data_IF_690203354453
#
_entry.id   IF_690203354453
#
_cell.length_a   1.000
_cell.length_b   1.000
_cell.length_c   1.000
_cell.angle_alpha   90.00
_cell.angle_beta   90.00
_cell.angle_gamma   90.00
#
_symmetry.space_group_name_H-M   'P 1'
#
loop_
_entity.id
_entity.type
_entity.pdbx_description
1 polymer ?
#
# COMPACT_ATOMS: atom_id res chain seq x y z
N UNK A 1 25.96 -6.49 -17.39
CA UNK A 1 25.52 -4.87 -17.41
C UNK A 1 23.57 -5.21 -17.51
N UNK A 2 23.66 -6.54 -18.70
CA UNK A 2 21.90 -6.49 -19.08
C UNK A 2 21.16 -7.27 -17.98
N UNK A 3 22.08 -8.09 -16.70
CA UNK A 3 20.91 -8.15 -15.37
C UNK A 3 20.11 -7.39 -15.09
N UNK A 4 21.30 -5.98 -14.84
CA UNK A 4 20.94 -4.66 -14.06
C UNK A 4 19.27 -3.94 -14.55
N UNK A 5 19.51 -3.94 -16.39
CA UNK A 5 18.85 -3.42 -16.89
C UNK A 5 17.50 -3.97 -16.44
N UNK A 6 17.33 -5.17 -16.41
CA UNK A 6 16.34 -5.92 -16.63
C UNK A 6 15.77 -5.59 -14.90
N UNK A 7 16.40 -5.37 -13.78
CA UNK A 7 16.02 -5.63 -12.41
C UNK A 7 15.31 -4.47 -12.18
N UNK A 8 16.27 -2.99 -13.04
CA UNK A 8 15.52 -1.79 -12.78
C UNK A 8 14.36 -1.78 -13.38
N UNK A 9 13.69 -2.51 -14.73
CA UNK A 9 12.34 -2.43 -15.15
C UNK A 9 11.44 -3.04 -14.49
N UNK A 10 11.86 -4.14 -14.19
CA UNK A 10 10.62 -4.66 -12.89
C UNK A 10 10.32 -4.22 -11.94
N UNK A 11 11.76 -3.60 -11.37
CA UNK A 11 11.25 -2.52 -10.21
C UNK A 11 10.50 -1.36 -10.43
N UNK A 12 10.41 -1.00 -11.74
CA UNK A 12 9.87 -0.04 -11.76
C UNK A 12 8.46 -0.31 -12.52
N UNK A 13 7.88 -1.52 -12.77
CA UNK A 13 6.71 -1.66 -13.26
C UNK A 13 5.79 -2.57 -11.69
N UNK A 14 7.08 -2.99 -10.95
CA UNK A 14 6.49 -3.29 -9.16
C UNK A 14 5.92 -1.48 -8.70
N UNK A 15 6.58 -0.67 -8.74
CA UNK A 15 6.64 0.78 -8.04
C UNK A 15 5.04 1.39 -8.85
N UNK A 16 5.67 1.18 -10.57
CA UNK A 16 3.97 1.69 -10.75
C UNK A 16 2.91 0.96 -10.24
N UNK A 17 2.76 -0.45 -10.25
CA UNK A 17 1.63 -1.25 -9.45
C UNK A 17 1.13 -0.65 -8.26
N UNK A 18 2.26 -0.40 -7.22
CA UNK A 18 2.21 0.05 -5.90
C UNK A 18 1.46 1.20 -5.54
N UNK A 19 2.07 2.17 -6.80
CA UNK A 19 1.60 3.80 -6.99
C UNK A 19 -0.05 3.18 -7.48
N UNK A 20 -0.60 2.87 -8.31
CA UNK A 20 -1.80 2.22 -8.94
C UNK A 20 -2.92 2.01 -7.70
N UNK A 21 -2.10 0.62 -6.92
CA UNK A 21 -2.74 0.47 -5.66
C UNK A 21 -3.46 1.06 -4.27
N UNK A 22 -2.55 1.99 -3.99
CA UNK A 22 -2.61 2.84 -3.16
C UNK A 22 -3.90 4.03 -3.73
N UNK A 23 -3.47 4.60 -5.00
CA UNK A 23 -4.35 5.60 -5.54
C UNK A 23 -5.97 5.18 -5.45
N UNK A 24 -5.80 3.76 -5.81
CA UNK A 24 -7.33 3.19 -5.49
C UNK A 24 -7.91 3.08 -4.23
N UNK A 25 -7.32 2.77 -3.37
CA UNK A 25 -7.49 2.45 -1.30
C UNK A 25 -7.44 3.81 -0.91
N UNK A 26 -6.48 4.98 -1.64
CA UNK A 26 -7.04 6.58 -0.90
C UNK A 26 -8.64 7.45 -1.99
N UNK A 27 -8.87 6.36 -2.79
CA UNK A 27 -10.38 6.80 -3.10
C UNK A 27 -11.64 6.16 -2.50
N UNK A 28 -11.27 5.57 -1.21
CA UNK A 28 -11.81 5.26 -0.41
C UNK A 28 -11.44 5.81 0.85
N UNK A 29 -10.39 5.61 1.32
CA UNK A 29 -9.87 6.17 2.84
C UNK A 29 -9.03 7.30 2.47
N UNK A 30 -10.10 8.35 2.94
CA UNK A 30 -9.20 9.99 2.53
C UNK A 30 -8.34 9.93 3.88
N UNK A 31 -7.68 11.13 3.44
CA UNK A 31 -6.81 12.15 4.51
C UNK A 31 -5.89 11.20 5.11
N UNK A 32 -5.33 9.75 5.15
CA UNK A 32 -4.35 8.49 5.70
C UNK A 32 -4.00 8.68 5.05
N UNK A 33 -2.52 9.01 3.84
CA UNK A 33 -1.84 8.84 3.08
C UNK A 33 -0.76 7.58 3.76
N UNK A 34 0.06 7.93 5.17
CA UNK A 34 1.11 7.36 5.79
C UNK A 34 0.56 6.09 6.51
N UNK A 35 -0.93 5.95 6.84
CA UNK A 35 -1.66 4.63 7.08
C UNK A 35 -1.74 3.49 5.87
N UNK A 36 -1.91 3.89 5.18
CA UNK A 36 -2.10 2.95 3.68
C UNK A 36 -0.44 2.80 3.25
N UNK A 37 0.34 3.57 3.54
CA UNK A 37 1.88 3.50 2.98
C UNK A 37 2.21 2.40 3.94
N UNK A 38 2.13 2.54 5.10
CA UNK A 38 2.53 1.70 6.38
C UNK A 38 2.01 0.31 6.14
N UNK A 39 0.92 -0.08 6.05
CA UNK A 39 -0.15 -1.26 5.50
C UNK A 39 0.65 -2.05 4.56
N UNK A 40 0.65 -1.01 3.44
CA UNK A 40 1.13 -1.67 2.45
C UNK A 40 2.33 -2.47 2.61
N UNK A 41 3.23 -1.33 3.08
CA UNK A 41 4.72 -1.55 3.31
C UNK A 41 4.91 -3.05 4.16
N UNK A 42 3.62 -3.54 5.68
CA UNK A 42 3.84 -4.59 5.92
C UNK A 42 3.02 -6.10 5.57
N UNK A 43 2.19 -5.23 4.50
CA UNK A 43 2.31 -6.51 3.42
C UNK A 43 2.66 -7.38 2.94
N UNK A 44 4.02 -6.24 1.92
CA UNK A 44 5.07 -6.68 0.95
C UNK A 44 6.14 -7.34 1.75
N UNK A 45 5.99 -6.77 2.96
CA UNK A 45 7.26 -7.31 3.76
C UNK A 45 7.09 -8.64 4.41
N UNK A 46 5.60 -9.50 4.39
CA UNK A 46 5.12 -10.55 4.74
C UNK A 46 5.40 -10.21 6.44
N UNK A 47 4.97 -8.93 6.89
CA UNK A 47 4.71 -8.41 8.30
C UNK A 47 3.22 -8.06 9.25
N UNK A 48 2.81 -7.94 9.76
CA UNK A 48 1.19 -7.65 10.01
C UNK A 48 1.52 -6.18 11.03
N UNK A 49 0.38 -5.44 10.67
CA UNK A 49 -0.07 -4.39 11.06
C UNK A 49 -1.01 -4.26 11.90
N UNK A 50 -1.38 -3.35 13.34
CA UNK A 50 -2.28 -2.98 14.37
C UNK A 50 -2.96 -1.60 13.98
N UNK A 51 -4.19 -1.48 13.65
CA UNK A 51 -4.54 -0.51 13.42
C UNK A 51 -5.06 0.19 14.69
N UNK A 52 -4.50 1.28 15.43
CA UNK A 52 -5.24 2.35 16.56
C UNK A 52 -5.52 3.18 16.39
N UNK A 53 -6.47 3.80 16.71
CA UNK A 53 -7.28 5.07 16.76
C UNK A 53 -8.77 5.50 17.00
N UNK A 54 -9.25 6.26 16.89
CA UNK A 54 -10.68 6.62 17.50
C UNK A 54 -11.95 6.22 16.85
N UNK A 55 -12.79 5.66 17.14
CA UNK A 55 -14.28 5.55 16.34
C UNK A 55 -14.56 6.08 15.34
N UNK A 56 -14.33 5.74 14.36
CA UNK A 56 -15.20 6.19 13.04
C UNK A 56 -13.97 6.76 11.77
N UNK A 57 -12.74 6.40 12.59
CA UNK A 57 -11.72 7.15 10.99
C UNK A 57 -11.19 5.54 10.24
N UNK A 58 -12.45 5.18 10.08
CA UNK A 58 -12.01 4.00 8.34
C UNK A 58 -11.48 3.06 8.58
N UNK A 59 -11.39 2.72 10.20
CA UNK A 59 -10.19 1.37 10.14
C UNK A 59 -10.42 -0.14 9.80
N UNK A 60 -11.86 -0.36 9.59
CA UNK A 60 -12.38 -1.53 9.22
C UNK A 60 -13.43 -1.22 7.56
N UNK A 61 -13.07 -0.34 7.07
CA UNK A 61 -13.24 -0.21 5.32
C UNK A 61 -12.09 -0.33 4.45
N UNK A 62 -11.06 0.16 5.81
CA UNK A 62 -9.77 0.16 5.35
C UNK A 62 -9.29 -1.76 4.82
N UNK A 63 -9.13 -2.45 5.88
CA UNK A 63 -9.11 -3.68 5.94
C UNK A 63 -10.18 -4.23 4.86
N UNK A 64 -11.62 -3.75 4.80
CA UNK A 64 -12.54 -4.74 3.64
C UNK A 64 -11.63 -4.10 2.31
N UNK A 65 -10.91 -2.59 2.20
CA UNK A 65 -10.72 -2.28 0.89
C UNK A 65 -9.24 -2.95 0.44
N UNK A 66 -8.95 -3.50 1.25
CA UNK A 66 -7.66 -4.51 0.93
C UNK A 66 -8.12 -5.82 0.54
N UNK A 67 -8.63 -6.17 1.35
CA UNK A 67 -9.45 -7.91 0.34
C UNK A 67 -9.53 -7.73 -0.78
#
# INVERSE_FOLDING_TARGET
MAAGQDLAAEAGQLAARLTAARASIERRFVGQHEVVEQVLAAILSGGHALLVGQPGLGKTMLVDTLS
#
